data_IF_400350267030
#
_entry.id   IF_400350267030
#
_cell.length_a   1.000
_cell.length_b   1.000
_cell.length_c   1.000
_cell.angle_alpha   90.00
_cell.angle_beta   90.00
_cell.angle_gamma   90.00
#
_symmetry.space_group_name_H-M   'P 1'
#
loop_
_entity.id
_entity.type
_entity.pdbx_description
1 polymer ?
#
# COMPACT_ATOMS: atom_id res chain seq x y z
N UNK A 1 14.92 -40.31 24.58
CA UNK A 1 15.29 -39.07 25.77
C UNK A 1 14.96 -37.74 24.63
N UNK A 2 13.86 -37.14 24.67
CA UNK A 2 13.68 -36.15 24.53
C UNK A 2 14.22 -34.61 24.17
N UNK A 3 14.57 -34.26 22.97
CA UNK A 3 15.61 -33.36 22.44
C UNK A 3 15.52 -31.98 22.95
N UNK A 4 14.92 -31.73 24.00
CA UNK A 4 14.26 -29.95 24.66
C UNK A 4 15.40 -29.49 23.89
N UNK A 5 14.81 -28.76 22.93
CA UNK A 5 15.36 -27.57 21.98
C UNK A 5 15.74 -25.95 23.12
N UNK A 6 16.81 -25.95 23.21
CA UNK A 6 17.71 -24.87 23.96
C UNK A 6 16.58 -23.55 23.74
N UNK A 7 15.96 -23.05 24.79
CA UNK A 7 15.33 -21.54 24.85
C UNK A 7 16.15 -20.34 24.29
N UNK A 8 15.98 -20.16 23.40
CA UNK A 8 16.85 -19.26 22.80
C UNK A 8 16.54 -17.71 23.74
N UNK A 9 17.84 -17.37 24.72
CA UNK A 9 17.23 -15.73 25.40
C UNK A 9 18.07 -14.82 24.47
N UNK A 10 16.75 -14.10 24.10
CA UNK A 10 17.04 -12.65 23.73
C UNK A 10 17.48 -11.85 24.44
N UNK A 11 18.71 -11.56 24.72
CA UNK A 11 19.84 -10.49 25.21
C UNK A 11 19.44 -9.34 24.60
N UNK A 12 19.19 -8.47 25.03
CA UNK A 12 19.32 -7.05 24.82
C UNK A 12 21.23 -6.12 24.91
N UNK A 13 21.26 -5.99 23.30
CA UNK A 13 21.86 -5.31 23.28
C UNK A 13 21.95 -3.83 23.73
N UNK A 14 22.92 -3.27 24.99
CA UNK A 14 22.73 -1.96 25.47
C UNK A 14 22.41 -0.82 24.35
N UNK A 15 23.05 -0.77 23.02
CA UNK A 15 22.79 0.36 22.28
C UNK A 15 21.40 0.31 22.00
N UNK A 16 21.23 -1.26 21.51
CA UNK A 16 19.85 -1.39 20.42
C UNK A 16 18.49 -0.81 21.34
N UNK A 17 19.09 -1.59 22.87
CA UNK A 17 17.93 -1.17 24.10
C UNK A 17 17.62 0.50 23.76
N UNK A 18 18.41 1.46 23.48
CA UNK A 18 19.20 2.69 24.13
C UNK A 18 17.98 3.46 22.86
N UNK A 19 18.17 3.08 22.00
CA UNK A 19 17.53 3.34 20.31
C UNK A 19 16.04 3.20 20.47
N UNK A 20 15.66 2.29 20.69
CA UNK A 20 14.24 1.47 20.90
C UNK A 20 13.34 2.29 22.02
N UNK A 21 14.34 2.59 23.48
CA UNK A 21 13.71 3.32 24.41
C UNK A 21 13.74 4.98 24.12
N UNK A 22 14.78 5.49 23.14
CA UNK A 22 14.32 6.44 22.95
C UNK A 22 13.29 6.99 21.73
N UNK A 23 13.15 6.03 20.76
CA UNK A 23 12.01 5.90 20.11
C UNK A 23 10.61 6.07 20.34
N UNK A 24 10.31 5.40 21.72
CA UNK A 24 9.26 5.39 22.18
C UNK A 24 9.23 6.50 22.92
N UNK A 25 10.23 7.14 23.57
CA UNK A 25 9.90 8.48 24.01
C UNK A 25 9.36 9.46 22.83
N UNK A 26 10.24 9.76 21.94
CA UNK A 26 9.79 10.55 21.13
C UNK A 26 8.62 10.15 20.10
N UNK A 27 8.10 9.29 19.87
CA UNK A 27 6.84 8.51 19.73
C UNK A 27 5.92 9.25 20.84
N UNK A 28 5.72 9.04 21.88
CA UNK A 28 4.80 9.62 22.94
C UNK A 28 4.64 10.93 23.13
N UNK A 29 5.97 11.70 22.39
CA UNK A 29 5.84 13.16 22.43
C UNK A 29 4.85 13.90 20.87
N UNK A 30 4.35 12.68 20.23
CA UNK A 30 3.93 12.96 19.42
C UNK A 30 4.66 13.40 17.63
N UNK A 31 5.96 12.90 17.81
CA UNK A 31 6.97 13.17 16.43
C UNK A 31 6.58 12.12 15.53
N UNK A 32 6.58 12.05 14.59
CA UNK A 32 6.09 11.19 13.15
C UNK A 32 7.34 9.80 12.80
N UNK A 33 6.64 9.25 12.58
CA UNK A 33 7.83 7.96 11.98
C UNK A 33 8.77 8.66 11.30
N UNK A 34 9.01 9.08 10.30
CA UNK A 34 10.19 10.10 9.42
C UNK A 34 11.12 10.74 10.62
N UNK A 35 10.72 11.73 11.49
CA UNK A 35 11.40 12.26 12.16
C UNK A 35 11.89 11.58 13.26
N UNK A 36 11.26 10.54 13.90
CA UNK A 36 12.38 9.79 14.59
C UNK A 36 13.14 8.98 14.09
N UNK A 37 13.21 8.30 12.89
CA UNK A 37 14.41 7.97 12.30
C UNK A 37 15.67 8.86 11.65
N UNK A 38 15.03 10.05 11.50
CA UNK A 38 16.49 10.90 11.46
C UNK A 38 17.03 11.09 12.16
N UNK A 39 15.86 11.22 13.48
CA UNK A 39 16.90 11.79 14.85
C UNK A 39 18.11 10.39 15.25
N UNK A 40 17.43 9.26 15.19
CA UNK A 40 18.27 7.38 15.85
C UNK A 40 19.14 8.06 14.24
N UNK A 41 19.28 7.80 13.09
CA UNK A 41 20.05 7.72 12.19
C UNK A 41 21.50 8.90 12.89
N UNK A 42 21.05 10.33 12.63
CA UNK A 42 22.00 11.41 13.35
C UNK A 42 22.44 10.85 14.47
N UNK A 43 22.05 10.74 15.48
CA UNK A 43 22.78 9.53 16.94
C UNK A 43 23.94 8.57 16.34
N UNK A 44 23.72 7.94 15.27
CA UNK A 44 24.35 6.63 14.42
C UNK A 44 23.54 5.48 14.69
N UNK A 45 22.38 5.29 15.10
CA UNK A 45 22.04 4.04 15.02
C UNK A 45 21.66 3.97 13.78
N UNK A 46 22.05 1.85 13.83
CA UNK A 46 21.75 1.46 12.26
C UNK A 46 20.85 0.50 12.77
N UNK A 47 20.89 -0.28 11.46
CA UNK A 47 20.14 -1.38 11.53
C UNK A 47 21.37 -2.65 11.69
N UNK A 48 21.21 -3.67 12.27
CA UNK A 48 22.13 -5.63 11.92
C UNK A 48 22.57 -5.24 10.50
N UNK A 49 21.83 -4.87 9.33
CA UNK A 49 22.82 -4.74 8.27
C UNK A 49 23.81 -3.74 8.31
N UNK A 50 23.96 -2.86 8.77
CA UNK A 50 24.64 -1.90 9.21
C UNK A 50 23.95 -0.33 8.20
N UNK A 51 22.33 -0.74 7.40
CA UNK A 51 21.54 0.36 6.48
C UNK A 51 21.19 1.15 7.69
N UNK A 52 20.68 2.20 7.57
CA UNK A 52 20.17 3.75 8.13
C UNK A 52 18.27 2.77 8.49
N UNK A 53 17.90 3.89 9.23
CA UNK A 53 16.88 3.17 9.67
C UNK A 53 15.66 3.88 8.79
N UNK A 54 14.65 3.13 8.52
CA UNK A 54 13.63 3.63 7.24
C UNK A 54 12.54 4.15 8.33
N UNK A 55 11.39 4.78 7.65
CA UNK A 55 9.89 5.36 7.87
C UNK A 55 9.00 3.56 8.66
N UNK A 56 9.40 2.93 7.73
CA UNK A 56 8.81 1.73 7.93
C UNK A 56 9.43 0.66 9.24
N UNK A 57 11.09 0.88 9.16
CA UNK A 57 11.53 -0.02 10.15
C UNK A 57 10.74 0.78 11.93
N UNK A 58 11.15 2.15 11.79
CA UNK A 58 10.64 2.20 12.75
C UNK A 58 8.99 2.13 13.14
N UNK A 59 7.85 2.79 12.20
CA UNK A 59 6.68 2.13 12.35
C UNK A 59 6.47 0.88 12.54
N UNK A 60 7.33 -0.14 12.44
CA UNK A 60 6.82 -1.39 13.08
C UNK A 60 6.79 -1.82 14.47
N UNK A 61 7.59 -0.70 15.12
CA UNK A 61 8.02 -0.98 16.37
C UNK A 61 6.76 -0.77 17.31
N UNK A 62 6.17 0.54 17.13
CA UNK A 62 4.58 0.84 17.57
C UNK A 62 3.60 0.18 16.60
N UNK A 63 3.93 -0.20 15.79
CA UNK A 63 2.57 -1.66 15.38
C UNK A 63 2.83 -2.54 16.05
N UNK A 64 3.81 -3.03 16.70
CA UNK A 64 3.68 -4.15 17.66
C UNK A 64 4.53 -3.58 18.68
N UNK A 65 4.11 -3.07 20.05
CA UNK A 65 5.06 -2.85 20.74
C UNK A 65 5.32 -4.13 21.89
N UNK A 66 4.45 -4.54 22.12
CA UNK A 66 4.50 -5.85 23.36
C UNK A 66 5.65 -6.48 23.04
N UNK A 67 6.51 -6.76 22.37
CA UNK A 67 7.40 -7.47 22.24
C UNK A 67 8.92 -6.86 23.12
N UNK A 68 8.62 -5.44 23.14
CA UNK A 68 9.44 -3.97 24.19
C UNK A 68 9.23 -3.87 25.37
N UNK A 69 7.40 -4.66 26.11
CA UNK A 69 7.41 -4.60 26.99
C UNK A 69 8.01 -6.24 27.74
N UNK A 70 8.70 -6.86 27.28
CA UNK A 70 9.07 -8.27 27.67
C UNK A 70 8.19 -9.37 27.13
N UNK A 71 7.13 -9.54 26.42
CA UNK A 71 5.99 -9.82 26.07
C UNK A 71 6.61 -10.69 24.96
N UNK A 72 6.13 -11.96 24.56
CA UNK A 72 6.04 -13.37 23.11
C UNK A 72 4.88 -13.00 22.46
N UNK A 73 4.76 -12.47 21.28
CA UNK A 73 3.57 -11.99 20.49
C UNK A 73 3.61 -12.77 19.13
N UNK A 74 2.71 -14.04 18.97
CA UNK A 74 2.41 -14.96 18.28
C UNK A 74 1.08 -14.94 17.15
N UNK A 75 0.93 -14.95 16.24
CA UNK A 75 -0.04 -14.85 15.15
C UNK A 75 -0.33 -13.63 14.83
N UNK A 76 0.66 -12.64 14.27
CA UNK A 76 0.67 -10.80 14.43
C UNK A 76 0.10 -11.13 12.55
N UNK A 77 1.11 -11.83 11.80
CA UNK A 77 0.55 -12.35 10.37
C UNK A 77 -0.03 -13.75 9.92
N UNK A 78 -0.69 -13.92 9.09
CA UNK A 78 -1.42 -14.85 8.76
C UNK A 78 -1.61 -14.80 6.99
N UNK A 79 -0.78 -15.62 6.03
CA UNK A 79 -1.16 -15.54 4.33
C UNK A 79 -0.76 -14.20 4.32
N UNK A 80 0.34 -13.32 4.78
CA UNK A 80 0.87 -12.01 4.86
C UNK A 80 -0.05 -10.93 5.24
N UNK A 81 -1.38 -10.86 5.65
CA UNK A 81 -2.12 -9.83 6.24
C UNK A 81 -1.78 -9.57 7.62
N UNK A 82 -1.83 -9.38 8.01
CA UNK A 82 -1.91 -8.41 9.67
C UNK A 82 -3.53 -9.37 10.50
N UNK A 83 -3.42 -9.99 11.34
CA UNK A 83 -4.49 -10.45 12.09
C UNK A 83 -5.23 -9.55 12.74
N UNK A 84 -6.40 -9.14 13.27
CA UNK A 84 -7.24 -8.63 14.02
C UNK A 84 -6.27 -8.93 15.42
N UNK A 85 -6.27 -8.17 16.01
CA UNK A 85 -5.84 -7.94 18.09
C UNK A 85 -6.32 -9.12 18.66
N UNK A 86 -7.13 -9.38 18.74
CA UNK A 86 -8.15 -10.48 19.28
C UNK A 86 -7.47 -11.82 19.09
N UNK A 87 -6.88 -11.95 17.97
CA UNK A 87 -6.29 -13.30 17.36
C UNK A 87 -4.79 -13.19 17.89
N UNK A 88 -4.02 -12.37 18.56
CA UNK A 88 -2.98 -12.48 19.16
C UNK A 88 -2.60 -13.13 19.96
N UNK A 89 -1.85 -14.28 19.85
CA UNK A 89 -1.47 -14.80 20.96
C UNK A 89 -0.31 -13.87 21.75
N UNK A 90 -0.49 -13.44 22.83
CA UNK A 90 0.82 -12.66 23.95
C UNK A 90 1.01 -13.55 25.42
N UNK A 91 2.42 -13.73 25.38
CA UNK A 91 2.87 -14.48 26.12
C UNK A 91 3.73 -13.42 27.12
N UNK A 92 3.35 -12.97 28.29
CA UNK A 92 4.04 -12.21 29.31
C UNK A 92 5.17 -12.66 30.26
N UNK A 93 6.21 -12.04 30.33
CA UNK A 93 7.74 -12.00 30.68
C UNK A 93 8.49 -13.43 30.22
N UNK A 94 8.55 -12.67 28.93
CA UNK A 94 9.67 -13.76 28.37
C UNK A 94 11.39 -13.46 27.93
N UNK A 95 11.50 -12.18 28.22
CA UNK A 95 12.69 -11.75 28.01
C UNK A 95 12.82 -10.09 28.61
N UNK A 96 13.92 -9.63 28.96
CA UNK A 96 13.86 -8.04 30.00
C UNK A 96 13.37 -6.68 28.73
N UNK A 97 11.86 -6.24 29.69
CA UNK A 97 11.61 -5.32 28.95
C UNK A 97 12.59 -3.94 28.63
N UNK A 98 12.11 -3.40 28.18
CA UNK A 98 12.69 -1.56 27.93
C UNK A 98 11.69 -0.78 27.83
N UNK A 99 10.02 -1.04 27.95
CA UNK A 99 9.42 -0.07 28.33
C UNK A 99 8.11 -1.00 29.20
N UNK A 100 7.12 -0.05 29.75
CA UNK A 100 6.54 -0.56 30.62
C UNK A 100 5.38 -1.54 29.89
N UNK A 101 4.61 -2.40 30.27
CA UNK A 101 3.07 -2.85 29.48
C UNK A 101 2.06 -2.04 29.28
N UNK A 102 2.26 -0.83 30.14
CA UNK A 102 1.51 0.69 30.28
C UNK A 102 2.01 1.33 28.98
N UNK A 103 2.64 1.96 29.16
CA UNK A 103 3.46 2.23 27.69
C UNK A 103 3.64 1.50 26.26
N UNK A 104 3.65 0.29 26.24
CA UNK A 104 3.34 -0.05 25.10
C UNK A 104 2.12 -0.27 24.81
N UNK A 105 0.87 0.08 25.65
CA UNK A 105 -0.65 0.24 25.66
C UNK A 105 -0.79 1.00 25.30
N UNK A 106 -0.39 2.36 25.87
CA UNK A 106 -0.30 3.56 25.39
C UNK A 106 0.03 3.89 23.80
N UNK A 107 1.36 3.38 24.04
CA UNK A 107 1.69 3.49 22.20
C UNK A 107 0.91 3.05 21.20
N UNK A 108 0.34 2.15 21.57
CA UNK A 108 -0.63 1.23 20.70
C UNK A 108 -1.40 1.79 20.16
N UNK A 109 -2.44 2.38 21.48
CA UNK A 109 -3.40 3.45 21.20
C UNK A 109 -3.29 4.29 20.48
N UNK A 110 -2.32 5.33 20.45
CA UNK A 110 -1.70 6.07 19.77
C UNK A 110 -1.78 6.29 18.66
N UNK A 111 -1.43 4.80 18.21
CA UNK A 111 -0.86 4.49 16.82
C UNK A 111 -1.89 3.85 16.11
N UNK A 112 -3.15 3.50 16.56
CA UNK A 112 -4.24 3.05 16.29
C UNK A 112 -4.79 4.84 15.72
N UNK A 113 -5.07 5.48 16.35
CA UNK A 113 -5.46 6.59 16.71
C UNK A 113 -4.85 7.54 15.31
N UNK A 114 -3.75 7.42 15.48
CA UNK A 114 -2.60 8.55 14.43
C UNK A 114 -3.30 7.71 12.55
N UNK A 115 -3.81 6.62 12.86
CA UNK A 115 -4.81 5.41 11.49
C UNK A 115 -5.61 6.46 11.20
N UNK A 116 -6.78 6.16 12.07
CA UNK A 116 -8.03 6.80 12.17
C UNK A 116 -7.61 8.03 11.51
N UNK A 117 -6.94 8.85 12.15
CA UNK A 117 -6.53 10.41 11.75
C UNK A 117 -6.08 10.85 10.77
N UNK A 118 -5.35 9.65 10.34
CA UNK A 118 -4.54 9.49 9.02
C UNK A 118 -5.04 9.22 7.87
N UNK A 119 -6.11 8.35 8.25
CA UNK A 119 -7.43 8.70 6.94
C UNK A 119 -7.83 9.97 6.52
N UNK A 120 -7.68 10.83 6.66
CA UNK A 120 -7.76 12.19 6.12
C UNK A 120 -7.67 11.55 4.49
N UNK A 121 -9.33 10.81 4.47
CA UNK A 121 -9.61 11.41 2.58
C UNK A 121 -9.41 12.85 2.56
N UNK A 122 -8.06 12.91 1.23
CA UNK A 122 -8.00 14.07 0.54
C UNK A 122 -9.38 14.72 -0.07
N UNK A 123 -10.28 15.86 0.99
CA UNK A 123 -11.37 16.33 0.13
C UNK A 123 -11.52 16.88 -0.51
N UNK A 124 -10.10 17.34 -0.82
CA UNK A 124 -9.61 18.26 -2.12
C UNK A 124 -10.05 17.06 -3.34
N UNK A 125 -10.69 16.62 -3.82
CA UNK A 125 -10.89 15.77 -4.98
C UNK A 125 -10.87 17.43 -6.33
N UNK A 126 -9.42 16.74 -6.96
CA UNK A 126 -9.02 18.12 -8.31
C UNK A 126 -9.60 18.01 -9.36
N UNK A 127 -10.15 18.47 -10.06
CA UNK A 127 -10.69 17.76 -11.41
C UNK A 127 -9.64 16.94 -12.33
N UNK A 128 -8.16 17.21 -12.58
CA UNK A 128 -7.78 16.79 -12.72
C UNK A 128 -6.70 16.19 -12.14
N UNK A 129 -7.20 15.34 -11.04
CA UNK A 129 -6.18 14.14 -10.41
C UNK A 129 -6.08 12.96 -10.84
N UNK A 130 -5.29 12.45 -11.63
CA UNK A 130 -5.70 10.79 -12.25
C UNK A 130 -6.06 10.75 -13.62
N UNK A 131 -5.66 12.28 -14.35
CA UNK A 131 -6.23 12.22 -15.35
C UNK A 131 -4.78 12.67 -16.24
N UNK A 132 -3.98 13.58 -15.42
CA UNK A 132 -2.57 13.81 -15.79
C UNK A 132 -1.88 12.46 -16.16
N UNK A 133 -0.85 12.30 -17.13
CA UNK A 133 0.27 11.48 -17.69
C UNK A 133 1.76 12.02 -17.87
N UNK A 134 2.61 11.47 -17.48
CA UNK A 134 3.83 11.91 -17.78
C UNK A 134 4.13 10.68 -19.21
N UNK A 135 4.38 11.96 -20.26
CA UNK A 135 4.72 10.71 -21.55
C UNK A 135 5.79 10.46 -21.54
N UNK A 136 7.09 11.16 -20.67
CA UNK A 136 8.96 10.18 -20.71
C UNK A 136 8.28 9.04 -19.82
N UNK A 137 7.46 8.68 -19.00
CA UNK A 137 7.44 7.60 -17.90
C UNK A 137 6.55 6.97 -17.40
N UNK A 138 5.65 7.26 -17.93
CA UNK A 138 4.27 6.73 -18.20
C UNK A 138 3.38 7.03 -16.78
N UNK A 139 4.29 7.95 -15.65
CA UNK A 139 3.47 7.98 -14.32
C UNK A 139 2.62 8.73 -14.31
N UNK A 140 1.94 8.88 -13.47
CA UNK A 140 0.32 9.99 -13.12
C UNK A 140 1.79 11.08 -12.63
N UNK A 141 0.81 12.39 -12.69
CA UNK A 141 1.32 13.51 -12.28
C UNK A 141 0.91 13.24 -10.68
N UNK A 142 1.33 14.49 -9.72
CA UNK A 142 0.91 14.01 -8.56
C UNK A 142 1.19 15.95 -8.21
N UNK A 143 -0.21 16.22 -7.06
CA UNK A 143 0.08 17.76 -6.43
C UNK A 143 1.07 17.62 -5.44
N UNK A 144 2.24 19.09 -5.72
CA UNK A 144 2.64 18.96 -4.64
C UNK A 144 2.32 21.18 -4.08
N UNK A 145 2.83 21.14 -3.25
CA UNK A 145 2.59 22.37 -2.48
C UNK A 145 1.31 22.16 -1.53
N UNK A 146 0.83 23.46 -1.22
CA UNK A 146 -0.24 23.86 -0.30
C UNK A 146 -1.42 24.85 -0.87
N UNK A 147 -2.37 24.56 -0.88
CA UNK A 147 -3.74 25.55 -0.64
C UNK A 147 -3.51 26.18 -0.04
N UNK A 148 -2.70 26.68 1.41
CA UNK A 148 -3.36 27.45 1.93
C UNK A 148 -2.46 28.60 1.44
N UNK A 149 -1.38 28.48 0.60
CA UNK A 149 -0.40 29.46 0.05
C UNK A 149 -0.92 29.53 -1.57
N UNK A 150 -2.01 29.04 -2.07
CA UNK A 150 -2.43 29.21 -3.31
C UNK A 150 -1.29 28.72 -4.18
N UNK A 151 -0.02 28.02 -3.62
CA UNK A 151 1.44 27.64 -4.89
C UNK A 151 1.28 25.78 -4.96
N UNK A 152 0.10 25.33 -5.64
CA UNK A 152 0.32 24.27 -5.82
C UNK A 152 0.43 23.91 -7.02
N UNK A 153 1.27 22.87 -7.32
CA UNK A 153 1.50 22.33 -8.70
C UNK A 153 1.29 21.09 -9.31
N UNK A 154 1.10 20.46 -10.14
CA UNK A 154 1.10 19.25 -10.86
C UNK A 154 2.80 18.94 -11.44
N UNK A 155 3.25 18.14 -11.24
CA UNK A 155 4.49 17.48 -11.00
C UNK A 155 4.53 15.55 -11.36
N UNK A 156 4.99 15.64 -11.78
CA UNK A 156 5.41 14.30 -12.77
C UNK A 156 5.78 13.54 -11.67
N UNK A 157 4.81 12.27 -11.12
CA UNK A 157 4.80 10.93 -9.67
C UNK A 157 6.23 10.67 -9.99
N UNK A 158 6.56 10.18 -10.58
CA UNK A 158 8.18 9.95 -10.39
C UNK A 158 9.05 10.49 -9.55
N UNK A 159 9.21 11.90 -9.44
CA UNK A 159 9.95 13.19 -9.26
C UNK A 159 9.24 13.42 -8.32
N UNK A 160 8.02 13.34 -7.67
CA UNK A 160 6.98 13.34 -6.35
C UNK A 160 7.67 12.52 -5.86
N UNK A 161 7.72 11.47 -5.98
CA UNK A 161 8.72 10.09 -4.85
C UNK A 161 9.84 10.31 -4.49
N UNK A 162 10.50 10.54 -5.79
CA UNK A 162 12.21 10.92 -5.42
C UNK A 162 12.79 11.66 -6.39
N UNK A 163 13.19 12.44 -6.18
CA UNK A 163 14.08 14.01 -6.65
C UNK A 163 14.51 12.77 -7.58
N UNK A 164 14.82 13.77 -8.92
CA UNK A 164 15.15 13.28 -10.10
C UNK A 164 15.06 11.96 -10.73
N UNK A 165 14.26 10.93 -9.95
CA UNK A 165 13.50 10.20 -10.86
C UNK A 165 13.20 9.96 -12.39
N UNK A 166 13.09 11.35 -12.63
CA UNK A 166 12.58 10.94 -14.17
C UNK A 166 13.36 12.76 -14.71
N UNK A 167 13.42 13.06 -16.00
CA UNK A 167 13.76 14.39 -16.80
C UNK A 167 12.84 15.20 -17.05
N UNK A 168 11.47 14.93 -16.65
CA UNK A 168 10.27 15.87 -16.56
C UNK A 168 10.56 16.90 -15.70
N UNK A 169 11.02 17.89 -15.60
CA UNK A 169 11.36 18.72 -14.74
C UNK A 169 9.94 20.02 -14.30
N UNK A 170 8.50 19.91 -15.02
CA UNK A 170 7.60 20.53 -15.39
C UNK A 170 7.36 20.97 -14.10
N UNK A 171 6.60 22.07 -13.59
CA UNK A 171 5.60 22.34 -12.64
C UNK A 171 4.84 23.53 -13.21
N UNK A 172 3.45 22.57 -13.29
CA UNK A 172 2.54 23.05 -13.74
C UNK A 172 1.72 23.41 -12.57
N UNK A 173 1.15 25.02 -12.56
CA UNK A 173 0.37 25.51 -12.19
C UNK A 173 -1.12 24.67 -12.38
N UNK A 174 -1.32 24.93 -10.78
CA UNK A 174 -2.74 23.94 -10.37
C UNK A 174 -3.96 24.62 -11.39
N UNK A 175 -4.05 25.67 -10.72
CA UNK A 175 -5.07 26.94 -11.42
C UNK A 175 -5.26 26.79 -12.48
N UNK A 176 -3.68 27.63 -13.11
CA UNK A 176 -3.93 27.78 -14.43
C UNK A 176 -3.93 26.72 -15.63
N UNK A 177 -3.71 25.61 -14.75
CA UNK A 177 -3.76 24.59 -16.25
C UNK A 177 -4.95 24.03 -16.17
N UNK A 178 -5.91 23.91 -15.12
CA UNK A 178 -7.09 23.52 -14.68
C UNK A 178 -8.39 24.37 -15.40
N UNK A 179 -7.83 25.78 -15.23
CA UNK A 179 -8.63 26.62 -15.97
C UNK A 179 -8.38 26.40 -17.49
N UNK A 180 -7.49 26.50 -17.82
CA UNK A 180 -6.98 26.49 -19.44
C UNK A 180 -7.87 24.33 -19.72
N UNK A 181 -8.00 23.97 -19.27
CA UNK A 181 -8.41 22.60 -19.88
C UNK A 181 -10.40 22.76 -19.71
N UNK A 182 -10.34 23.54 -18.52
CA UNK A 182 -12.11 23.48 -18.26
C UNK A 182 -12.44 24.09 -19.54
N UNK A 183 -12.06 25.70 -19.95
CA UNK A 183 -11.91 26.30 -21.16
C UNK A 183 -12.26 25.94 -22.54
N UNK A 184 -11.02 25.01 -22.84
CA UNK A 184 -11.23 23.75 -23.81
C UNK A 184 -12.20 22.61 -23.97
N UNK A 185 -12.28 22.57 -22.76
CA UNK A 185 -13.63 21.63 -22.73
C UNK A 185 -14.78 21.90 -23.05
N UNK A 186 -15.30 23.50 -22.12
CA UNK A 186 -16.68 24.02 -22.27
C UNK A 186 -16.58 24.42 -23.84
N UNK A 187 -15.41 25.06 -24.76
CA UNK A 187 -15.54 25.47 -26.12
C UNK A 187 -15.65 24.07 -26.69
N UNK A 188 -15.88 22.97 -26.68
CA UNK A 188 -15.92 21.74 -27.10
C UNK A 188 -17.37 21.35 -26.99
N UNK A 189 -17.44 20.98 -25.85
CA UNK A 189 -19.12 20.71 -25.70
C UNK A 189 -20.21 21.69 -25.51
N UNK A 190 -20.16 22.74 -25.45
CA UNK A 190 -20.80 24.08 -25.99
C UNK A 190 -21.30 24.39 -27.52
N UNK A 191 -20.24 23.18 -28.25
CA UNK A 191 -20.71 23.58 -29.77
C UNK A 191 -21.73 22.42 -30.22
N UNK A 192 -22.82 22.99 -30.69
CA UNK A 192 -24.52 21.88 -30.93
C UNK A 192 -23.83 20.60 -31.56
N UNK A 193 -24.73 19.29 -31.29
CA UNK A 193 -24.06 18.56 -31.78
C UNK A 193 -22.57 17.58 -31.26
N UNK A 194 -22.42 18.20 -31.11
CA UNK A 194 -20.59 17.40 -29.74
C UNK A 194 -21.12 16.48 -29.20
N UNK A 195 -22.05 16.74 -28.29
CA UNK A 195 -22.54 15.49 -27.71
C UNK A 195 -23.54 14.12 -27.87
N UNK A 196 -24.02 14.76 -28.90
CA UNK A 196 -24.79 13.55 -29.69
C UNK A 196 -23.61 12.66 -30.69
N UNK A 197 -22.75 14.12 -31.35
CA UNK A 197 -22.03 12.77 -32.22
C UNK A 197 -20.99 11.91 -31.33
N UNK A 198 -20.87 12.31 -30.03
CA UNK A 198 -19.83 11.46 -28.99
C UNK A 198 -20.96 10.63 -28.67
N UNK A 199 -22.09 11.11 -28.11
CA UNK A 199 -22.88 9.58 -27.60
C UNK A 199 -22.90 8.42 -28.65
N UNK A 200 -23.03 8.79 -29.85
CA UNK A 200 -23.54 7.72 -31.11
C UNK A 200 -22.28 7.43 -31.21
N UNK A 201 -21.20 7.50 -30.92
CA UNK A 201 -19.50 6.92 -31.20
C UNK A 201 -19.10 6.22 -30.35
N UNK A 202 -19.67 6.50 -29.07
CA UNK A 202 -19.50 6.12 -27.85
C UNK A 202 -20.38 4.75 -27.55
N UNK A 203 -21.67 4.58 -28.20
CA UNK A 203 -22.18 3.61 -28.47
C UNK A 203 -22.14 2.33 -29.36
N UNK A 204 -21.50 2.99 -30.31
CA UNK A 204 -21.16 2.35 -31.34
C UNK A 204 -19.43 1.41 -31.06
N UNK A 205 -19.03 2.04 -30.28
CA UNK A 205 -17.44 1.15 -29.54
C UNK A 205 -18.03 0.30 -28.47
N UNK A 206 -18.58 0.63 -27.85
CA UNK A 206 -19.72 -0.24 -26.25
C UNK A 206 -20.37 -1.41 -27.29
N UNK A 207 -21.20 -1.17 -28.43
CA UNK A 207 -21.71 -2.18 -29.21
C UNK A 207 -20.62 -3.33 -29.87
N UNK A 208 -19.44 -2.54 -30.09
CA UNK A 208 -18.28 -3.37 -30.74
C UNK A 208 -17.11 -4.12 -29.86
N UNK A 209 -17.18 -3.43 -28.76
CA UNK A 209 -16.88 -4.26 -27.49
C UNK A 209 -17.28 -5.49 -26.81
N UNK A 210 -19.06 -5.04 -26.73
CA UNK A 210 -19.97 -6.64 -26.36
C UNK A 210 -19.90 -7.24 -27.77
N UNK A 211 -19.69 -7.72 -28.85
CA UNK A 211 -19.75 -8.22 -29.90
C UNK A 211 -18.10 -9.20 -29.67
N UNK A 212 -17.12 -8.56 -29.45
CA UNK A 212 -15.97 -9.10 -29.31
C UNK A 212 -16.03 -9.77 -28.10
N UNK A 213 -15.92 -9.56 -27.26
CA UNK A 213 -16.68 -10.38 -25.62
C UNK A 213 -17.20 -11.40 -25.77
N UNK A 214 -18.71 -11.25 -26.67
CA UNK A 214 -19.45 -12.31 -27.00
C UNK A 214 -18.97 -13.02 -28.22
N UNK A 215 -18.01 -12.96 -28.94
CA UNK A 215 -16.75 -14.05 -29.17
C UNK A 215 -15.99 -14.73 -29.00
N UNK A 216 -15.43 -14.18 -27.55
CA UNK A 216 -14.27 -14.80 -27.27
C UNK A 216 -15.60 -15.89 -25.87
N UNK A 217 -16.33 -15.50 -25.74
CA UNK A 217 -17.11 -16.10 -24.91
C UNK A 217 -17.64 -17.51 -25.44
N UNK A 218 -17.88 -17.36 -26.58
CA UNK A 218 -18.59 -18.19 -27.56
C UNK A 218 -17.05 -19.53 -28.11
N UNK A 219 -16.01 -18.84 -28.18
CA UNK A 219 -14.50 -19.20 -28.48
C UNK A 219 -14.34 -20.71 -27.32
N UNK A 220 -14.15 -19.35 -26.24
CA UNK A 220 -14.12 -20.09 -24.83
C UNK A 220 -15.59 -21.56 -24.08
N UNK A 221 -16.54 -21.00 -24.89
CA UNK A 221 -17.57 -22.04 -24.27
C UNK A 221 -17.62 -23.29 -25.54
N UNK A 222 -16.54 -23.13 -26.92
CA UNK A 222 -16.42 -24.40 -27.81
C UNK A 222 -15.16 -25.09 -27.22
N UNK A 223 -13.94 -24.36 -26.96
CA UNK A 223 -12.84 -24.81 -26.04
C UNK A 223 -12.96 -25.92 -24.66
N UNK A 224 -13.93 -25.35 -24.15
CA UNK A 224 -14.58 -25.95 -23.05
C UNK A 224 -15.38 -27.50 -23.14
N UNK A 225 -16.30 -27.19 -24.30
CA UNK A 225 -16.99 -28.43 -25.05
C UNK A 225 -16.27 -29.61 -25.68
N UNK A 226 -14.88 -29.10 -26.14
CA UNK A 226 -13.64 -29.90 -26.61
C UNK A 226 -13.02 -30.98 -25.57
N UNK A 227 -12.50 -30.25 -24.27
CA UNK A 227 -12.00 -30.70 -23.46
C UNK A 227 -13.03 -31.36 -22.86
N UNK A 228 -14.29 -31.51 -22.24
CA UNK A 228 -15.35 -32.26 -21.96
C UNK A 228 -15.77 -33.36 -22.62
N UNK A 229 -15.54 -33.30 -23.79
CA UNK A 229 -15.78 -34.48 -24.88
C UNK A 229 -14.61 -35.35 -25.11
N UNK A 230 -13.55 -35.16 -24.31
CA UNK A 230 -12.21 -35.67 -24.23
C UNK A 230 -12.02 -36.63 -22.84
N UNK A 231 -12.50 -36.16 -22.29
CA UNK A 231 -12.37 -36.52 -20.85
C UNK A 231 -13.80 -37.77 -20.67
N UNK A 232 -15.17 -37.71 -21.65
CA UNK A 232 -15.84 -38.63 -21.47
C UNK A 232 -15.91 -39.94 -22.53
N UNK A 233 -14.35 -39.54 -23.54
CA UNK A 233 -13.66 -40.93 -24.24
C UNK A 233 -13.10 -41.63 -23.35
N UNK A 234 -12.68 -40.83 -22.57
CA UNK A 234 -11.55 -41.83 -21.69
C UNK A 234 -12.32 -42.66 -20.37
N UNK A 235 -13.04 -41.98 -20.70
CA UNK A 235 -14.14 -42.74 -19.62
C UNK A 235 -14.67 -43.62 -19.82
N UNK A 236 -15.00 -44.22 -21.66
CA UNK A 236 -15.65 -46.06 -21.83
C UNK A 236 -14.28 -46.56 -21.80
N UNK A 237 -13.08 -46.27 -21.64
CA UNK A 237 -11.73 -47.40 -21.81
C UNK A 237 -11.78 -48.22 -20.57
N UNK A 238 -12.36 -48.54 -19.70
CA UNK A 238 -12.08 -48.31 -18.06
C UNK A 238 -13.05 -49.68 -17.89
N UNK A 239 -13.52 -50.19 -19.02
CA UNK A 239 -14.60 -51.00 -18.74
C UNK A 239 -14.82 -52.89 -18.49
N UNK A 240 -13.27 -53.54 -18.36
CA UNK A 240 -12.98 -54.72 -18.67
C UNK A 240 -11.66 -55.29 -18.30
N UNK A 241 -12.21 -55.35 -17.11
CA UNK A 241 -10.46 -56.37 -16.31
C UNK A 241 -11.58 -57.10 -15.14
N UNK A 242 -11.78 -58.65 -15.94
CA UNK A 242 -12.65 -59.40 -14.89
C UNK A 242 -11.92 -59.76 -13.89
N UNK A 243 -12.64 -59.92 -12.51
CA UNK A 243 -11.41 -60.56 -11.62
C UNK A 243 -12.25 -62.07 -11.73
N UNK A 244 -11.35 -62.92 -12.32
CA UNK A 244 -11.02 -64.41 -12.12
C UNK A 244 -9.95 -64.70 -10.98
#
# INVERSE_FOLDING_TARGET
MGNVKTKYKLVLQSKEARAIRLGFDLFQQGNGYKKIAEHLNQMGYRSKKGRPLGKGTVGCWFQNPYPYAGCYVWNVRKKGKIQAEEDWIIVEDQHQAIISMEEAKSCRQQYHQRIKDGTRYRRTTYPLSGLLYCDLCGHKFQLKGSQKYNNLYYICGSNYQRHDACQNKLYLNQQRLEDSVMEEVNGKIMQQGFLESYFQMARKDLNQKAKDAQGEIRGLKSENRAVRGSDEADAEGYGSVGIG
#
